data_IF_149197138962
#
_entry.id   IF_149197138962
#
_cell.length_a   1.000
_cell.length_b   1.000
_cell.length_c   1.000
_cell.angle_alpha   90.00
_cell.angle_beta   90.00
_cell.angle_gamma   90.00
#
_symmetry.space_group_name_H-M   'P 1'
#
loop_
_entity.id
_entity.type
_entity.pdbx_description
1 polymer ?
#
# COMPACT_ATOMS: atom_id res chain seq x y z
N UNK A 1 -8.92 -17.88 25.92
CA UNK A 1 -8.87 -16.89 24.66
C UNK A 1 -8.24 -17.04 23.18
N UNK A 2 -9.37 -17.13 22.50
CA UNK A 2 -9.05 -17.23 21.29
C UNK A 2 -8.58 -15.86 20.37
N UNK A 3 -7.19 -15.62 20.22
CA UNK A 3 -7.20 -15.01 19.28
C UNK A 3 -6.71 -15.97 17.53
N UNK A 4 -8.10 -15.69 17.10
CA UNK A 4 -8.08 -16.10 15.85
C UNK A 4 -6.55 -14.97 15.37
N UNK A 5 -5.97 -15.29 14.74
CA UNK A 5 -5.10 -14.45 13.85
C UNK A 5 -5.55 -14.89 13.08
N UNK A 6 -6.63 -13.86 12.30
CA UNK A 6 -7.01 -13.81 10.67
C UNK A 6 -5.53 -13.76 9.89
N UNK A 7 -5.43 -14.55 9.09
CA UNK A 7 -4.56 -14.35 7.63
C UNK A 7 -4.85 -13.27 7.01
N UNK A 8 -4.12 -11.91 6.92
CA UNK A 8 -4.85 -10.95 6.16
C UNK A 8 -4.57 -11.50 4.91
N UNK A 9 -5.72 -11.76 3.75
CA UNK A 9 -5.81 -11.73 2.40
C UNK A 9 -4.98 -10.48 2.04
N UNK A 10 -3.71 -10.79 1.42
CA UNK A 10 -3.43 -9.20 0.52
C UNK A 10 -3.77 -8.79 -0.27
N UNK A 11 -4.54 -8.27 0.07
CA UNK A 11 -5.57 -7.69 -1.28
C UNK A 11 -6.34 -6.06 -0.35
N UNK A 12 -6.24 -5.29 -1.44
CA UNK A 12 -6.54 -3.86 -0.99
C UNK A 12 -7.84 -4.03 -0.58
N UNK A 13 -8.03 -2.96 -0.04
CA UNK A 13 -9.15 -3.23 1.41
C UNK A 13 -10.13 -2.37 0.78
N UNK A 14 -10.32 -1.07 -0.61
CA UNK A 14 -10.89 -0.46 -0.94
C UNK A 14 -10.99 -0.59 -2.51
N UNK A 15 -11.74 -0.98 -3.34
CA UNK A 15 -11.58 -0.47 -4.80
C UNK A 15 -12.18 0.30 -5.15
N UNK A 16 -11.29 1.08 -5.83
CA UNK A 16 -11.68 2.70 -6.79
C UNK A 16 -12.34 2.66 -7.64
N UNK A 17 -13.20 2.84 -7.40
CA UNK A 17 -14.35 3.37 -8.79
C UNK A 17 -14.61 4.63 -9.34
N UNK A 18 -13.39 5.80 -9.16
CA UNK A 18 -13.88 6.78 -9.64
C UNK A 18 -12.22 7.51 -9.88
N UNK A 19 -11.98 8.06 -11.20
CA UNK A 19 -11.06 8.09 -11.94
C UNK A 19 -9.75 8.65 -10.92
N UNK A 20 -10.27 9.51 -9.87
CA UNK A 20 -9.35 10.34 -8.59
C UNK A 20 -8.59 8.98 -7.68
N UNK A 21 -9.60 8.55 -7.92
CA UNK A 21 -9.32 6.80 -6.88
C UNK A 21 -8.55 6.48 -7.64
N UNK A 22 -8.28 5.89 -8.47
CA UNK A 22 -8.35 4.81 -9.69
C UNK A 22 -6.36 5.30 -9.87
N UNK A 23 -6.08 6.97 -10.24
CA UNK A 23 -4.84 7.71 -10.13
C UNK A 23 -4.58 7.57 -8.90
N UNK A 24 -4.62 7.29 -7.98
CA UNK A 24 -4.56 7.80 -6.38
C UNK A 24 -3.68 6.31 -6.30
N UNK A 25 -4.61 4.83 -6.62
CA UNK A 25 -3.58 3.93 -5.71
C UNK A 25 -2.75 3.08 -7.45
N UNK A 26 -2.91 3.65 -8.38
CA UNK A 26 -1.94 3.80 -9.54
C UNK A 26 -0.35 4.25 -9.15
N UNK A 27 -0.79 5.35 -8.66
CA UNK A 27 0.35 6.30 -8.31
C UNK A 27 1.14 5.71 -6.99
N UNK A 28 0.60 4.61 -5.62
CA UNK A 28 0.67 4.14 -4.72
C UNK A 28 1.33 2.74 -5.20
N UNK A 29 1.38 1.97 -5.79
CA UNK A 29 1.58 1.04 -6.72
C UNK A 29 3.39 1.81 -7.51
N UNK A 30 3.17 2.43 -8.58
CA UNK A 30 4.30 2.89 -8.94
C UNK A 30 5.51 3.10 -7.74
N UNK A 31 4.82 4.20 -6.75
CA UNK A 31 5.95 4.69 -5.88
C UNK A 31 6.15 3.26 -4.96
N UNK A 32 5.37 2.22 -4.78
CA UNK A 32 5.77 0.86 -4.36
C UNK A 32 6.79 0.03 -4.90
N UNK A 33 6.82 0.10 -5.99
CA UNK A 33 7.86 -0.61 -7.22
C UNK A 33 9.03 0.44 -7.24
N UNK A 34 9.19 1.79 -7.05
CA UNK A 34 10.35 2.24 -6.95
C UNK A 34 11.15 2.64 -5.30
N UNK A 35 10.75 2.36 -4.69
CA UNK A 35 10.82 2.59 -3.08
C UNK A 35 11.38 1.07 -3.18
N UNK A 36 11.01 -0.21 -3.22
CA UNK A 36 11.41 -1.54 -2.95
C UNK A 36 12.56 -1.61 -4.02
N UNK A 37 12.39 -0.84 -5.54
CA UNK A 37 13.64 -1.05 -6.23
C UNK A 37 14.91 -0.58 -5.86
N UNK A 38 14.77 0.64 -5.13
CA UNK A 38 15.49 1.92 -4.61
C UNK A 38 16.95 1.12 -3.40
N UNK A 39 15.93 0.30 -2.38
CA UNK A 39 15.84 0.37 -0.85
C UNK A 39 15.89 -0.88 -0.79
N UNK A 40 15.15 -1.73 -1.76
CA UNK A 40 15.16 -3.17 -0.98
C UNK A 40 14.28 -3.40 0.01
N UNK A 41 13.64 -4.66 0.39
CA UNK A 41 13.19 -4.71 0.93
C UNK A 41 12.95 -4.86 2.57
N UNK A 42 13.88 -4.67 2.88
CA UNK A 42 14.43 -3.99 4.26
C UNK A 42 14.47 -2.36 4.99
N UNK A 43 14.34 -1.92 3.55
CA UNK A 43 14.36 -0.53 3.88
C UNK A 43 12.67 -0.12 3.71
N UNK A 44 12.12 -1.03 2.52
CA UNK A 44 10.34 -0.91 1.84
C UNK A 44 9.27 -0.66 3.29
N UNK A 45 8.80 0.49 3.66
CA UNK A 45 7.45 0.74 4.35
C UNK A 45 6.73 1.53 4.10
N UNK A 46 5.20 1.52 3.83
CA UNK A 46 4.01 2.07 3.59
C UNK A 46 4.84 3.78 3.69
N UNK A 47 5.07 4.83 4.18
CA UNK A 47 5.54 5.68 5.22
C UNK A 47 6.29 6.08 3.69
N UNK A 48 7.42 5.43 3.54
CA UNK A 48 7.73 5.72 2.25
C UNK A 48 7.58 5.95 1.10
N UNK A 49 6.36 4.88 1.10
CA UNK A 49 5.69 4.39 -0.24
C UNK A 49 4.70 5.58 -0.30
N UNK A 50 3.83 6.17 0.60
CA UNK A 50 3.01 6.98 0.77
C UNK A 50 3.83 8.65 0.59
N UNK A 51 5.15 8.68 0.97
CA UNK A 51 5.38 10.07 0.91
C UNK A 51 6.59 10.17 -0.55
N UNK A 52 6.72 8.78 -1.23
CA UNK A 52 7.18 8.39 -2.69
C UNK A 52 6.20 8.80 -3.67
N UNK A 53 4.65 8.31 -3.57
CA UNK A 53 3.32 8.61 -4.12
C UNK A 53 2.84 9.79 -4.00
N UNK A 54 2.94 10.86 -2.90
CA UNK A 54 2.83 11.97 -2.87
C UNK A 54 1.38 12.30 -2.10
N UNK A 55 1.35 11.04 -1.14
CA UNK A 55 -0.33 10.47 -0.73
C UNK A 55 -0.58 10.59 1.25
N UNK A 56 -1.01 10.79 1.49
CA UNK A 56 -1.12 10.89 2.93
C UNK A 56 -1.02 9.63 3.07
N UNK A 57 -0.47 8.93 4.51
CA UNK A 57 -0.52 7.96 5.12
C UNK A 57 -1.75 6.52 5.18
N UNK A 58 -2.37 8.22 5.88
CA UNK A 58 -3.87 7.18 5.76
C UNK A 58 -4.88 7.31 4.01
N UNK A 59 -4.55 7.98 3.39
CA UNK A 59 -5.11 7.53 2.00
C UNK A 59 -4.29 6.31 1.50
N UNK A 60 -3.17 6.31 2.23
CA UNK A 60 -2.37 4.46 1.83
C UNK A 60 -3.62 3.53 2.50
N UNK A 61 -3.62 3.71 3.32
CA UNK A 61 -4.13 2.56 4.39
C UNK A 61 -5.71 2.39 4.07
N UNK A 62 -6.26 3.26 3.58
CA UNK A 62 -7.68 3.13 2.98
C UNK A 62 -7.62 1.92 1.78
N UNK A 63 -6.64 1.97 1.16
CA UNK A 63 -6.32 0.79 0.00
C UNK A 63 -5.28 0.00 0.54
N UNK A 64 -4.37 0.07 1.00
CA UNK A 64 -3.53 -0.88 1.53
C UNK A 64 -3.10 -0.96 2.57
N UNK A 65 -3.58 -2.22 3.61
CA UNK A 65 -3.72 -2.32 4.79
C UNK A 65 -2.52 -2.54 5.81
N UNK A 66 -1.09 -3.17 4.27
CA UNK A 66 0.34 -3.48 5.20
C UNK A 66 1.28 -3.12 4.19
N UNK A 67 2.27 -3.02 4.23
CA UNK A 67 3.13 -3.25 2.94
C UNK A 67 3.29 -4.50 1.98
N UNK A 68 3.06 -5.32 3.02
CA UNK A 68 2.46 -7.26 1.77
C UNK A 68 1.62 -6.73 0.70
N UNK A 69 0.73 -6.00 1.01
CA UNK A 69 -0.50 -5.53 -0.23
C UNK A 69 0.05 -4.75 -1.04
N UNK A 70 1.38 -4.18 -1.10
CA UNK A 70 1.48 -3.18 -2.01
C UNK A 70 2.52 -4.19 -3.19
N UNK A 71 2.44 -5.39 -2.91
CA UNK A 71 3.83 -6.37 -3.46
C UNK A 71 3.06 -8.00 -3.41
N UNK A 72 1.71 -7.87 -3.24
CA UNK A 72 0.94 -8.71 -4.22
C UNK A 72 -0.41 -8.80 -5.28
#
# INVERSE_FOLDING_TARGET
>A
MSTRIAKPAARMRKEPRQARSVATVEAIIDAGARVLSEIGWAGFSTNKVAEAAGVSIGSLYQYFPDKLALVY
#
